data_IF_870485429902
#
_entry.id   IF_870485429902
#
_cell.length_a   1.000
_cell.length_b   1.000
_cell.length_c   1.000
_cell.angle_alpha   90.00
_cell.angle_beta   90.00
_cell.angle_gamma   90.00
#
_symmetry.space_group_name_H-M   'P 1'
#
loop_
_entity.id
_entity.type
_entity.pdbx_description
1 polymer ?
#
# COMPACT_ATOMS: atom_id res chain seq x y z
N UNK A 1 25.99 -8.47 8.89
CA UNK A 1 25.49 -7.58 7.45
C UNK A 1 25.08 -6.12 8.70
N UNK A 2 25.78 -4.64 7.93
CA UNK A 2 25.06 -3.36 8.59
C UNK A 2 24.24 -3.22 7.83
N UNK A 3 23.17 -2.31 7.76
CA UNK A 3 22.49 -1.61 6.66
C UNK A 3 23.20 -0.27 6.87
N UNK A 4 23.66 -0.30 5.17
CA UNK A 4 24.15 0.83 4.57
C UNK A 4 23.27 1.88 4.50
N UNK A 5 23.93 3.55 4.31
CA UNK A 5 22.85 4.52 3.69
C UNK A 5 22.79 4.44 2.29
N UNK A 6 21.77 4.86 1.59
CA UNK A 6 21.37 4.57 0.14
C UNK A 6 21.91 6.37 -0.43
N UNK A 7 22.80 6.91 -1.54
CA UNK A 7 22.56 8.17 -1.95
C UNK A 7 21.24 7.86 -2.93
N UNK A 8 20.32 9.22 -2.29
CA UNK A 8 19.06 9.58 -3.48
C UNK A 8 19.20 10.79 -3.72
N UNK A 9 18.26 10.81 -4.46
CA UNK A 9 18.06 12.87 -5.09
C UNK A 9 17.33 13.59 -3.93
N UNK A 10 17.84 14.80 -3.89
CA UNK A 10 16.90 15.53 -3.30
C UNK A 10 15.28 15.61 -3.35
N UNK A 11 14.37 14.73 -2.79
CA UNK A 11 13.19 14.64 -2.63
C UNK A 11 11.94 15.91 -2.81
N UNK A 12 11.30 15.87 -3.91
CA UNK A 12 10.17 17.38 -3.90
C UNK A 12 8.79 16.81 -3.41
N UNK A 13 8.14 17.33 -3.25
CA UNK A 13 6.72 16.93 -2.99
C UNK A 13 5.93 16.38 -4.41
N UNK A 14 5.25 15.23 -4.65
CA UNK A 14 4.79 14.70 -5.94
C UNK A 14 5.91 14.25 -6.50
N UNK A 15 7.52 14.25 -6.38
CA UNK A 15 8.25 12.71 -6.53
C UNK A 15 7.54 11.39 -6.12
N UNK A 16 7.98 10.39 -6.75
CA UNK A 16 7.75 8.79 -6.75
C UNK A 16 8.87 8.33 -6.04
N UNK A 17 8.68 8.10 -4.98
CA UNK A 17 9.76 6.55 -4.26
C UNK A 17 9.33 5.48 -5.01
N UNK A 18 10.65 4.65 -5.83
CA UNK A 18 10.41 3.01 -6.28
C UNK A 18 10.54 2.10 -4.86
N UNK A 19 10.18 1.06 -4.21
CA UNK A 19 10.69 0.43 -3.54
C UNK A 19 11.03 -0.84 -4.28
N UNK A 20 11.86 -1.83 -4.27
CA UNK A 20 12.25 -3.34 -4.84
C UNK A 20 12.11 -4.21 -3.90
N UNK A 21 11.76 -5.32 -4.11
CA UNK A 21 11.44 -6.57 -3.47
C UNK A 21 10.33 -6.45 -2.32
N UNK A 22 9.18 -5.59 -2.93
CA UNK A 22 7.64 -5.94 -2.21
C UNK A 22 7.09 -6.72 -2.92
N UNK A 23 7.35 -7.80 -3.27
CA UNK A 23 6.50 -8.97 -3.84
C UNK A 23 6.12 -10.11 -2.84
N UNK A 24 6.60 -10.18 -1.60
CA UNK A 24 6.47 -10.95 -1.34
C UNK A 24 6.02 -10.56 0.53
N UNK A 25 5.01 -11.06 1.35
CA UNK A 25 4.81 -10.78 2.61
C UNK A 25 4.14 -9.11 2.62
N UNK A 26 4.40 -8.38 1.87
CA UNK A 26 4.09 -6.70 2.04
C UNK A 26 2.56 -6.45 1.80
N UNK A 27 1.95 -7.23 0.66
CA UNK A 27 0.48 -6.82 0.99
C UNK A 27 -0.07 -7.27 2.01
N UNK A 28 0.56 -8.93 2.87
CA UNK A 28 -0.22 -9.38 3.50
C UNK A 28 -0.05 -9.04 4.82
N UNK A 29 1.42 -8.68 5.37
CA UNK A 29 1.46 -8.26 6.10
C UNK A 29 2.10 -6.11 6.57
N UNK A 30 1.03 -5.83 5.84
CA UNK A 30 0.43 -4.19 5.83
C UNK A 30 0.27 -4.23 7.43
N UNK A 31 0.69 -2.80 7.77
CA UNK A 31 -0.38 -2.56 9.29
C UNK A 31 -1.78 -1.70 8.52
N UNK A 32 -1.78 -2.43 7.69
CA UNK A 32 -3.30 -1.64 7.37
C UNK A 32 -3.98 -1.28 8.12
N UNK A 33 -4.98 -0.14 8.37
CA UNK A 33 -5.75 0.48 8.95
C UNK A 33 -4.95 1.32 10.14
N UNK A 34 -4.01 1.17 10.21
CA UNK A 34 -3.21 1.67 11.75
C UNK A 34 -3.02 2.99 11.06
N UNK A 35 -3.78 4.19 12.23
CA UNK A 35 -4.00 5.57 11.70
C UNK A 35 -5.20 5.89 10.69
N UNK A 36 -5.48 4.93 10.76
CA UNK A 36 -7.12 5.21 9.60
C UNK A 36 -6.35 4.96 7.87
N UNK A 37 -5.08 4.60 7.92
CA UNK A 37 -4.96 4.49 6.23
C UNK A 37 -5.39 3.49 5.35
N UNK A 38 -6.24 3.71 4.85
CA UNK A 38 -6.63 2.65 3.67
C UNK A 38 -5.61 1.63 3.04
N UNK A 39 -5.81 0.12 2.74
CA UNK A 39 -5.40 -0.32 2.31
C UNK A 39 -4.68 -0.14 0.80
N UNK A 40 -3.69 -0.50 0.31
CA UNK A 40 -3.08 0.56 -1.15
C UNK A 40 -3.52 -0.30 -2.34
N UNK A 41 -4.30 0.16 -3.20
CA UNK A 41 -4.38 -0.65 -4.76
C UNK A 41 -3.13 -1.46 -5.22
N UNK A 42 -3.31 -2.68 -5.98
CA UNK A 42 -2.60 -3.38 -6.18
C UNK A 42 -2.92 -3.81 -7.70
N UNK A 43 -1.90 -3.73 -8.87
CA UNK A 43 -1.66 -3.35 -10.32
C UNK A 43 -0.91 -4.73 -10.97
N UNK A 44 -1.47 -5.16 -11.45
CA UNK A 44 -0.82 -6.79 -12.19
C UNK A 44 -0.01 -5.80 -13.53
N UNK A 45 1.29 -5.72 -14.13
CA UNK A 45 1.35 -5.55 -15.67
C UNK A 45 1.32 -6.87 -16.26
N UNK A 46 0.47 -7.27 -17.35
CA UNK A 46 0.54 -8.31 -17.80
C UNK A 46 1.60 -8.88 -19.05
N UNK A 47 1.52 -9.82 -19.87
CA UNK A 47 2.46 -10.09 -20.50
C UNK A 47 2.48 -9.64 -22.08
N UNK A 48 1.36 -9.11 -22.44
CA UNK A 48 0.79 -7.99 -23.41
C UNK A 48 0.85 -6.58 -23.42
N UNK A 49 1.70 -6.22 -22.01
CA UNK A 49 1.82 -4.66 -21.50
C UNK A 49 0.52 -4.41 -21.02
N UNK A 50 -0.67 -4.41 -20.66
CA UNK A 50 -1.57 -4.13 -20.49
C UNK A 50 -1.23 -4.12 -18.56
N UNK A 51 -2.34 -3.28 -17.78
CA UNK A 51 -2.17 -3.17 -16.64
C UNK A 51 -3.81 -3.54 -16.55
N UNK A 52 -3.62 -4.08 -14.96
CA UNK A 52 -4.95 -4.66 -14.30
C UNK A 52 -5.00 -4.47 -12.62
N UNK A 53 -5.93 -3.76 -12.64
CA UNK A 53 -5.96 -3.21 -10.98
C UNK A 53 -6.61 -4.90 -9.97
N UNK A 54 -5.79 -5.25 -9.57
CA UNK A 54 -5.85 -6.66 -9.47
C UNK A 54 -6.51 -6.28 -7.91
N UNK A 55 -5.75 -5.55 -7.17
CA UNK A 55 -6.33 -5.05 -5.55
C UNK A 55 -7.05 -3.75 -5.66
N UNK A 56 -8.41 -3.17 -5.22
CA UNK A 56 -8.94 -1.88 -5.55
C UNK A 56 -8.40 -1.33 -3.96
N UNK A 57 -8.34 0.16 -3.99
CA UNK A 57 -8.09 0.70 -2.68
C UNK A 57 -9.11 0.48 -1.88
N UNK A 58 -8.86 0.24 -0.89
CA UNK A 58 -9.78 0.25 0.25
C UNK A 58 -10.41 1.67 0.53
N UNK A 59 -11.83 1.70 1.09
CA UNK A 59 -12.55 3.45 1.01
C UNK A 59 -12.64 2.95 2.71
N UNK A 60 -13.11 4.60 3.13
CA UNK A 60 -13.48 4.36 4.29
C UNK A 60 -14.52 3.49 5.33
N UNK A 61 -15.73 3.50 4.29
CA UNK A 61 -16.66 2.55 4.06
C UNK A 61 -16.22 1.34 4.45
N UNK A 62 -15.17 0.37 3.70
CA UNK A 62 -14.30 -0.89 4.28
C UNK A 62 -13.98 -0.52 5.39
N UNK A 63 -13.40 0.27 5.90
CA UNK A 63 -12.22 -0.03 7.26
C UNK A 63 -13.41 -0.03 8.14
N UNK A 64 -14.44 0.74 8.64
CA UNK A 64 -15.35 0.83 9.16
C UNK A 64 -16.47 -0.71 9.29
N UNK A 65 -16.23 -1.17 8.25
CA UNK A 65 -17.25 -1.87 8.12
C UNK A 65 -17.81 -3.17 8.99
N UNK A 66 -16.79 -3.73 9.97
CA UNK A 66 -17.01 -4.33 11.28
C UNK A 66 -17.34 -3.44 12.35
N UNK A 67 -17.63 -1.87 12.57
CA UNK A 67 -17.55 -1.64 13.56
C UNK A 67 -19.10 -1.61 14.09
N UNK A 68 -19.38 -2.03 15.42
CA UNK A 68 -20.96 -2.09 15.70
C UNK A 68 -20.97 -0.84 16.53
N UNK A 69 -22.59 0.07 16.42
CA UNK A 69 -23.51 0.18 17.47
C UNK A 69 -23.10 0.22 18.81
N UNK A 70 -22.88 0.41 19.81
CA UNK A 70 -22.78 -0.09 21.15
C UNK A 70 -23.85 1.05 21.76
N UNK A 71 -25.11 0.60 21.92
CA UNK A 71 -26.41 1.23 23.24
C UNK A 71 -25.69 0.85 24.41
N UNK A 72 -25.35 2.12 25.30
CA UNK A 72 -25.40 2.36 26.61
C UNK A 72 -26.69 2.98 27.39
#
# INVERSE_FOLDING_TARGET
EELLPRKLVDAKIGDILAIGGAGAYCSAMSTKNYNSFPECPEVMLRIDGSLSVIRKRQTLKQILANETEILF
#
